data_IF_386753215320
#
_entry.id   IF_386753215320
#
_cell.length_a   1.000
_cell.length_b   1.000
_cell.length_c   1.000
_cell.angle_alpha   90.00
_cell.angle_beta   90.00
_cell.angle_gamma   90.00
#
_symmetry.space_group_name_H-M   'P 1'
#
loop_
_entity.id
_entity.type
_entity.pdbx_description
1 polymer ?
#
# COMPACT_ATOMS: atom_id res chain seq x y z
N UNK A 1 -3.45 -31.59 13.40
CA UNK A 1 -2.25 -31.17 13.63
C UNK A 1 -1.33 -30.97 14.86
N UNK A 2 -1.67 -29.90 15.88
CA UNK A 2 -1.14 -30.29 17.05
C UNK A 2 -0.12 -31.58 17.48
N UNK A 3 -1.17 -32.30 17.73
CA UNK A 3 -1.12 -34.01 18.08
C UNK A 3 0.46 -34.65 17.66
N UNK A 4 -0.11 -34.16 15.57
CA UNK A 4 1.07 -35.10 14.83
C UNK A 4 2.12 -34.38 15.30
N UNK A 5 1.75 -32.60 15.34
CA UNK A 5 3.48 -32.19 15.44
C UNK A 5 4.22 -32.70 16.80
N UNK A 6 3.73 -32.89 17.48
CA UNK A 6 3.92 -33.15 19.14
C UNK A 6 4.75 -34.65 19.01
N UNK A 7 3.82 -35.93 18.06
CA UNK A 7 4.55 -36.77 17.76
C UNK A 7 5.67 -36.82 16.86
N UNK A 8 5.82 -36.06 15.95
CA UNK A 8 6.68 -35.92 14.91
C UNK A 8 8.06 -34.45 14.72
N UNK A 9 8.45 -34.25 16.27
CA UNK A 9 9.23 -32.88 16.14
C UNK A 9 10.12 -33.16 15.03
N UNK A 10 9.89 -31.54 14.48
CA UNK A 10 11.33 -31.41 13.30
C UNK A 10 12.26 -31.05 13.82
N UNK A 11 13.49 -30.54 13.52
CA UNK A 11 14.49 -29.57 13.67
C UNK A 11 13.69 -28.27 13.32
N UNK A 12 13.94 -26.99 13.62
CA UNK A 12 13.81 -25.85 13.25
C UNK A 12 14.59 -25.81 12.23
N UNK A 13 14.11 -25.39 10.94
CA UNK A 13 14.61 -25.30 9.54
C UNK A 13 14.31 -23.62 8.91
N UNK A 14 14.60 -22.71 9.27
CA UNK A 14 14.39 -21.73 9.29
C UNK A 14 14.52 -21.10 7.50
N UNK A 15 13.94 -19.76 7.24
CA UNK A 15 14.29 -19.99 5.42
C UNK A 15 15.58 -18.94 5.43
N UNK A 16 16.49 -19.14 4.14
CA UNK A 16 17.19 -18.08 3.94
C UNK A 16 16.94 -17.10 2.94
N UNK A 17 17.99 -15.88 3.25
CA UNK A 17 17.60 -14.51 2.31
C UNK A 17 17.05 -14.94 0.95
N UNK A 18 17.58 -15.71 0.30
CA UNK A 18 17.30 -15.66 -0.87
C UNK A 18 16.14 -16.80 -1.19
N UNK A 19 15.65 -17.63 -0.82
CA UNK A 19 14.66 -18.54 -0.50
C UNK A 19 13.50 -17.77 -0.75
N UNK A 20 12.69 -18.71 -2.00
CA UNK A 20 10.90 -18.31 -2.16
C UNK A 20 10.26 -18.27 -0.70
N UNK A 21 10.12 -17.11 -0.99
CA UNK A 21 8.78 -16.37 0.37
C UNK A 21 7.38 -16.72 -0.38
N UNK A 22 7.65 -16.26 -1.20
CA UNK A 22 5.82 -16.39 -2.15
C UNK A 22 5.78 -16.39 -3.77
N UNK A 23 5.18 -16.86 -4.02
CA UNK A 23 4.84 -16.58 -5.63
C UNK A 23 3.46 -15.82 -5.81
N UNK A 24 3.66 -14.28 -6.48
CA UNK A 24 2.39 -13.65 -6.73
C UNK A 24 2.08 -13.87 -8.26
N UNK A 25 1.18 -14.37 -8.93
CA UNK A 25 0.20 -14.01 -10.23
C UNK A 25 -0.05 -12.63 -10.48
N UNK A 26 0.53 -12.24 -11.62
CA UNK A 26 -0.04 -10.86 -12.01
C UNK A 26 -0.63 -11.39 -13.42
N UNK A 27 -1.81 -11.18 -14.31
CA UNK A 27 -2.37 -10.78 -14.80
C UNK A 27 -1.54 -9.50 -15.87
N UNK A 28 -0.61 -9.79 -16.97
CA UNK A 28 0.06 -9.18 -17.74
C UNK A 28 -1.04 -8.97 -18.56
N UNK A 29 -0.81 -7.67 -19.81
CA UNK A 29 -1.44 -7.89 -20.55
C UNK A 29 -1.49 -8.84 -21.91
N UNK A 30 -0.96 -9.45 -21.87
CA UNK A 30 -0.16 -10.41 -22.94
C UNK A 30 -1.21 -12.23 -22.68
N UNK A 31 -2.02 -11.97 -21.59
CA UNK A 31 -2.99 -13.27 -22.04
C UNK A 31 -2.50 -14.31 -20.41
N UNK A 32 -1.13 -14.80 -20.81
CA UNK A 32 -1.07 -16.19 -19.63
C UNK A 32 -0.59 -15.60 -18.12
N UNK A 33 -1.21 -16.18 -17.40
CA UNK A 33 -0.99 -15.13 -15.94
C UNK A 33 0.44 -15.76 -15.19
N UNK A 34 1.28 -14.72 -14.98
CA UNK A 34 2.67 -15.17 -14.71
C UNK A 34 2.99 -14.82 -13.51
N UNK A 35 3.85 -15.86 -12.85
CA UNK A 35 4.19 -16.05 -11.18
C UNK A 35 5.25 -15.04 -10.75
N UNK A 36 5.38 -14.17 -10.20
CA UNK A 36 6.39 -13.58 -9.89
C UNK A 36 6.72 -14.02 -8.81
N UNK A 37 8.34 -14.80 -8.70
CA UNK A 37 8.96 -14.85 -7.23
C UNK A 37 9.24 -14.06 -6.96
N UNK A 38 9.11 -13.96 -5.48
CA UNK A 38 9.55 -13.03 -4.41
C UNK A 38 10.29 -13.61 -3.27
N UNK A 39 11.39 -13.53 -3.09
CA UNK A 39 12.08 -13.54 -1.93
C UNK A 39 12.25 -13.25 -0.18
N UNK A 40 12.63 -13.77 0.64
CA UNK A 40 12.88 -13.79 1.90
C UNK A 40 12.93 -12.22 2.13
N UNK A 41 14.54 -11.77 1.58
CA UNK A 41 15.20 -10.71 1.30
C UNK A 41 14.59 -9.62 0.51
N UNK A 42 13.08 -9.86 0.00
CA UNK A 42 12.44 -8.85 -1.09
C UNK A 42 11.69 -8.64 -0.17
N UNK A 43 10.69 -9.39 0.55
CA UNK A 43 9.80 -9.00 1.38
C UNK A 43 10.14 -8.17 2.94
N UNK A 44 11.44 -8.65 3.65
CA UNK A 44 11.91 -7.61 4.73
C UNK A 44 12.46 -6.37 4.18
N UNK A 45 13.34 -6.54 2.79
CA UNK A 45 13.55 -5.12 2.15
C UNK A 45 11.64 -3.93 2.25
N UNK A 46 11.00 -4.90 2.08
CA UNK A 46 9.45 -3.72 2.32
C UNK A 46 8.82 -3.47 3.00
N UNK A 47 9.22 -4.42 4.23
CA UNK A 47 8.80 -4.33 5.71
C UNK A 47 9.98 -3.39 6.24
N UNK A 48 11.70 -2.91 6.17
CA UNK A 48 12.17 -1.86 6.63
C UNK A 48 11.87 -1.03 5.80
N UNK A 49 11.26 -0.60 4.53
CA UNK A 49 10.86 0.74 3.75
C UNK A 49 9.70 1.24 3.86
N UNK A 50 8.54 0.24 4.36
CA UNK A 50 7.14 0.65 5.23
C UNK A 50 7.42 1.33 6.36
N UNK A 51 8.72 0.56 6.94
CA UNK A 51 8.39 0.64 8.46
C UNK A 51 8.94 1.85 9.09
N UNK A 52 10.20 2.78 8.26
CA UNK A 52 10.82 4.04 8.16
C UNK A 52 9.54 5.08 7.57
N UNK A 53 8.51 4.45 7.40
CA UNK A 53 8.01 6.44 6.84
C UNK A 53 6.58 6.06 7.47
N UNK A 54 6.02 4.65 7.67
CA UNK A 54 4.36 4.51 7.85
C UNK A 54 4.21 4.35 9.51
N UNK A 55 5.24 3.42 10.16
CA UNK A 55 5.84 3.52 11.39
C UNK A 55 4.50 3.16 12.12
N UNK A 56 4.06 1.90 11.80
CA UNK A 56 3.46 0.80 12.58
C UNK A 56 3.77 0.30 14.14
N UNK A 57 2.42 0.35 14.74
CA UNK A 57 3.17 0.03 16.52
C UNK A 57 2.03 -1.21 16.78
N UNK A 58 2.62 -1.87 17.69
CA UNK A 58 2.10 -2.60 18.55
C UNK A 58 0.20 -2.81 18.31
N UNK A 59 0.00 -1.34 18.88
CA UNK A 59 -1.52 -0.73 18.78
C UNK A 59 -2.39 -0.90 17.76
N UNK A 60 -1.66 -1.06 16.74
CA UNK A 60 -2.51 -0.87 15.22
C UNK A 60 -3.52 -2.04 14.86
N UNK A 61 -4.31 -1.87 14.60
CA UNK A 61 -5.49 -2.80 13.72
C UNK A 61 -5.69 -2.26 12.52
N UNK A 62 -5.00 -3.12 11.43
CA UNK A 62 -5.42 -3.56 10.06
C UNK A 62 -6.49 -4.15 9.86
N UNK A 63 -7.33 -3.60 8.40
CA UNK A 63 -8.90 -4.36 8.09
C UNK A 63 -7.99 -4.60 6.69
N UNK A 64 -7.68 -6.10 6.71
CA UNK A 64 -7.53 -7.16 5.78
C UNK A 64 -9.02 -7.44 4.45
N UNK A 65 -9.20 -6.53 3.42
CA UNK A 65 -9.99 -6.48 2.79
C UNK A 65 -9.58 -6.43 1.28
N UNK A 66 -8.20 -6.32 0.77
CA UNK A 66 -7.88 -6.63 -0.41
C UNK A 66 -7.25 -7.87 -0.74
N UNK A 67 -7.39 -8.36 -1.68
CA UNK A 67 -7.27 -10.06 -1.97
C UNK A 67 -5.54 -10.24 -1.81
N UNK A 68 -5.67 -10.98 -1.04
CA UNK A 68 -4.20 -12.06 -0.82
C UNK A 68 -3.15 -13.01 -2.21
N UNK A 69 -3.99 -12.52 -3.27
CA UNK A 69 -3.78 -13.11 -4.32
C UNK A 69 -2.59 -11.91 -4.75
N UNK A 70 -2.55 -10.73 -4.02
CA UNK A 70 -2.33 -9.50 -4.86
C UNK A 70 -0.88 -9.13 -3.85
N UNK A 71 0.11 -8.73 -4.10
CA UNK A 71 1.69 -8.54 -2.92
C UNK A 71 1.36 -7.46 -2.42
N UNK A 72 0.35 -6.49 -2.32
CA UNK A 72 0.03 -5.33 -1.64
C UNK A 72 -0.50 -5.52 -0.44
N UNK A 73 -1.44 -6.69 -0.26
CA UNK A 73 -2.18 -7.43 1.24
C UNK A 73 -0.47 -8.36 1.52
N UNK A 74 -0.59 -9.07 1.17
CA UNK A 74 1.03 -9.77 1.69
C UNK A 74 1.91 -8.83 2.53
N UNK A 75 2.24 -7.52 1.25
CA UNK A 75 3.43 -6.53 2.34
C UNK A 75 2.40 -5.79 3.88
N UNK A 76 1.70 -5.69 3.47
CA UNK A 76 0.70 -4.84 4.16
C UNK A 76 0.63 -6.19 5.47
N UNK A 77 0.07 -7.39 5.44
CA UNK A 77 0.37 -8.09 6.25
C UNK A 77 1.58 -8.44 6.80
N UNK A 78 2.59 -8.65 6.23
CA UNK A 78 3.33 -8.98 6.74
C UNK A 78 3.98 -7.63 7.56
N UNK A 79 4.08 -6.63 7.46
CA UNK A 79 4.50 -5.41 8.18
C UNK A 79 3.39 -5.06 9.54
N UNK A 80 2.24 -5.60 9.56
CA UNK A 80 1.28 -5.66 10.62
C UNK A 80 2.13 -6.42 11.49
N UNK A 81 2.11 -7.96 10.84
CA UNK A 81 3.12 -9.17 12.08
C UNK A 81 4.38 -8.61 12.39
N UNK A 82 5.13 -7.88 11.79
CA UNK A 82 6.55 -7.18 12.17
C UNK A 82 6.37 -6.18 13.09
N UNK A 83 5.53 -5.24 13.04
CA UNK A 83 5.06 -4.11 14.17
C UNK A 83 4.55 -4.63 15.40
N UNK A 84 4.18 -6.16 15.63
CA UNK A 84 3.11 -6.51 16.68
C UNK A 84 1.70 -5.86 16.51
N UNK A 85 1.40 -5.67 15.11
CA UNK A 85 -0.11 -5.22 14.90
C UNK A 85 -1.23 -6.17 14.69
N UNK A 86 -2.64 -5.87 15.15
CA UNK A 86 -3.87 -6.47 14.86
C UNK A 86 -3.83 -6.64 13.42
N UNK A 87 -4.27 -7.78 12.64
CA UNK A 87 -5.18 -8.15 11.36
C UNK A 87 -6.43 -8.60 11.72
N UNK A 88 -7.75 -7.81 11.05
CA UNK A 88 -8.94 -8.07 11.36
C UNK A 88 -9.19 -8.71 9.75
N UNK A 89 -9.65 -9.14 9.57
CA UNK A 89 -10.10 -9.90 8.17
C UNK A 89 -11.43 -9.70 7.87
N UNK A 90 -12.20 -8.79 6.55
CA UNK A 90 -13.49 -8.49 6.30
C UNK A 90 -14.12 -9.77 6.13
N UNK A 91 -15.24 -9.47 5.83
CA UNK A 91 -16.83 -10.52 5.57
C UNK A 91 -15.89 -11.69 4.07
N UNK A 92 -15.57 -11.14 3.20
CA UNK A 92 -15.37 -11.30 1.73
C UNK A 92 -15.91 -10.75 1.11
N UNK A 93 -16.90 -9.76 1.33
CA UNK A 93 -17.87 -8.91 -0.13
C UNK A 93 -17.29 -8.02 0.63
N UNK A 94 -16.76 -6.91 -0.38
CA UNK A 94 -16.20 -5.71 -0.54
C UNK A 94 -17.31 -5.29 -0.34
N UNK A 95 -18.93 -5.01 -0.88
CA UNK A 95 -20.35 -4.17 -0.52
C UNK A 95 -20.34 -3.62 0.56
N UNK A 96 -19.80 -4.97 1.74
CA UNK A 96 -19.84 -4.71 3.44
C UNK A 96 -18.24 -4.11 3.99
N UNK A 97 -17.95 -3.90 3.33
CA UNK A 97 -16.73 -3.29 3.94
C UNK A 97 -16.85 -1.95 4.46
N UNK A 98 -17.70 -0.90 4.71
CA UNK A 98 -17.81 0.14 5.25
C UNK A 98 -18.85 -0.51 6.94
N UNK A 99 -19.72 -1.55 6.63
CA UNK A 99 -19.68 -2.37 7.65
C UNK A 99 -18.56 -3.00 8.50
N UNK A 100 -17.89 -3.27 8.24
CA UNK A 100 -16.67 -3.92 8.50
C UNK A 100 -15.66 -2.73 9.27
N UNK A 101 -15.21 -2.16 8.31
CA UNK A 101 -14.57 -1.17 8.95
C UNK A 101 -15.30 -0.43 10.21
N UNK A 102 -16.64 -0.41 10.43
CA UNK A 102 -17.48 0.25 11.81
C UNK A 102 -17.13 -0.70 12.69
N UNK A 103 -17.45 -1.75 12.42
CA UNK A 103 -17.59 -2.98 13.31
C UNK A 103 -15.41 -2.84 14.08
N UNK A 104 -14.80 -3.05 13.12
CA UNK A 104 -13.53 -3.72 13.37
C UNK A 104 -12.90 -2.46 14.03
N UNK A 105 -13.31 -0.75 13.45
CA UNK A 105 -12.75 0.55 13.97
C UNK A 105 -11.15 0.34 13.61
N UNK A 106 -10.45 0.13 12.33
CA UNK A 106 -9.44 0.23 12.36
C UNK A 106 -8.43 1.25 12.27
N UNK A 107 -7.34 0.86 12.66
CA UNK A 107 -6.22 2.49 12.71
C UNK A 107 -5.37 2.67 11.52
N UNK A 108 -4.90 1.72 10.63
CA UNK A 108 -4.35 1.49 9.33
C UNK A 108 -5.32 0.97 8.28
N UNK A 109 -5.48 1.77 7.12
CA UNK A 109 -6.48 1.71 6.28
C UNK A 109 -5.76 1.57 4.96
N UNK A 110 -4.82 0.31 4.20
CA UNK A 110 -4.85 0.47 3.05
C UNK A 110 -5.57 0.46 2.19
N UNK A 111 -5.75 0.70 0.94
CA UNK A 111 -6.57 1.70 -0.21
C UNK A 111 -5.71 1.79 -1.27
N UNK A 112 -7.26 2.09 -2.20
CA UNK A 112 -6.52 1.99 -3.57
C UNK A 112 -7.54 3.36 -3.95
N UNK A 113 -7.11 3.87 -5.41
CA UNK A 113 -7.59 5.12 -5.58
C UNK A 113 -9.24 5.14 -6.07
N UNK A 114 -9.70 3.66 -6.32
CA UNK A 114 -11.28 3.71 -6.56
C UNK A 114 -12.09 3.62 -5.00
N UNK A 115 -11.76 3.29 -4.29
CA UNK A 115 -12.14 3.48 -2.78
C UNK A 115 -12.07 4.95 -2.85
N UNK A 116 -11.14 5.45 -2.45
CA UNK A 116 -10.72 7.22 -2.30
C UNK A 116 -11.66 8.15 -2.72
N UNK A 117 -12.26 7.79 -4.37
CA UNK A 117 -12.79 8.73 -5.26
C UNK A 117 -14.16 8.15 -4.68
N UNK A 118 -14.58 6.76 -4.74
CA UNK A 118 -15.99 6.23 -3.92
C UNK A 118 -16.08 7.61 -2.74
N UNK A 119 -15.14 7.41 -1.78
CA UNK A 119 -15.54 8.13 -0.58
C UNK A 119 -15.46 9.68 -0.67
N UNK A 120 -15.02 10.11 -1.77
CA UNK A 120 -15.05 11.79 -2.39
C UNK A 120 -16.36 11.83 -2.56
N UNK A 121 -16.91 11.01 -3.58
CA UNK A 121 -17.91 11.04 -4.42
C UNK A 121 -19.19 11.09 -3.13
N UNK A 122 -19.38 9.82 -2.73
CA UNK A 122 -20.34 10.31 -1.50
C UNK A 122 -20.72 11.15 -0.63
N UNK A 123 -19.07 12.07 -0.08
CA UNK A 123 -19.34 13.09 0.73
C UNK A 123 -19.73 14.52 -0.27
N UNK A 124 -19.20 14.31 -1.22
CA UNK A 124 -19.05 15.51 -2.25
C UNK A 124 -20.90 16.01 -2.22
N UNK A 125 -21.19 15.05 -2.50
CA UNK A 125 -22.69 14.24 -3.08
C UNK A 125 -23.66 14.72 -2.03
N UNK A 126 -23.25 14.10 -1.03
CA UNK A 126 -24.08 14.10 0.80
C UNK A 126 -24.29 15.75 0.89
N UNK A 127 -23.26 16.50 1.10
CA UNK A 127 -22.62 17.70 0.99
C UNK A 127 -23.73 18.56 -0.14
N UNK A 128 -23.69 18.40 -0.99
CA UNK A 128 -24.57 19.39 -2.19
C UNK A 128 -25.78 19.00 -1.78
N UNK A 129 -26.48 17.65 -1.59
CA UNK A 129 -27.33 17.53 -1.70
C UNK A 129 -28.06 17.77 -0.42
N UNK A 130 -27.06 18.20 0.47
CA UNK A 130 -27.39 18.76 2.07
C UNK A 130 -28.15 20.17 1.75
N UNK A 131 -26.87 20.81 1.15
CA UNK A 131 -27.33 22.48 0.82
C UNK A 131 -27.06 23.31 1.89
N UNK A 132 -27.61 24.52 1.53
CA UNK A 132 -27.42 25.76 2.50
C UNK A 132 -26.70 25.81 3.63
N UNK A 133 -27.52 25.93 4.81
CA UNK A 133 -26.34 25.78 5.84
C UNK A 133 -25.30 24.73 6.16
N UNK A 134 -25.82 23.82 5.45
CA UNK A 134 -24.84 22.84 5.63
C UNK A 134 -23.88 23.01 4.91
N UNK A 135 -24.06 23.00 3.50
CA UNK A 135 -22.94 23.06 2.97
C UNK A 135 -22.17 24.06 2.82
N UNK A 136 -22.47 25.38 3.41
CA UNK A 136 -21.57 26.67 3.92
C UNK A 136 -21.23 25.90 4.96
N UNK A 137 -21.85 25.80 6.28
CA UNK A 137 -20.13 25.41 7.09
C UNK A 137 -19.11 24.22 6.49
N UNK A 138 -19.23 23.32 5.97
CA UNK A 138 -18.85 22.21 5.54
C UNK A 138 -17.80 23.21 4.81
N UNK A 139 -17.94 23.75 3.09
CA UNK A 139 -17.28 24.71 2.87
C UNK A 139 -16.18 25.49 3.71
N UNK A 140 -16.27 25.82 4.35
CA UNK A 140 -15.90 26.87 5.58
C UNK A 140 -14.99 26.06 6.13
N UNK A 141 -14.88 25.09 6.91
CA UNK A 141 -14.46 24.00 7.87
C UNK A 141 -13.73 23.38 6.68
N UNK A 142 -13.83 23.08 5.57
CA UNK A 142 -13.07 22.49 4.58
C UNK A 142 -11.71 23.93 4.19
N UNK A 143 -11.85 24.80 4.08
CA UNK A 143 -11.47 25.94 3.34
C UNK A 143 -10.23 26.47 4.94
N UNK A 144 -11.18 26.37 6.32
CA UNK A 144 -10.09 26.84 7.29
C UNK A 144 -8.91 25.56 7.56
N UNK A 145 -9.14 24.43 7.35
CA UNK A 145 -8.17 22.73 7.24
C UNK A 145 -7.45 22.94 6.52
N UNK A 146 -7.93 23.34 5.03
CA UNK A 146 -6.84 23.51 3.58
C UNK A 146 -5.38 24.93 4.09
N UNK A 147 -6.42 25.95 4.66
CA UNK A 147 -5.55 27.07 5.07
C UNK A 147 -3.93 26.38 6.09
N UNK A 148 -4.78 25.64 6.99
CA UNK A 148 -4.00 25.15 8.33
C UNK A 148 -2.88 24.11 7.98
N UNK A 149 -3.48 23.37 7.09
CA UNK A 149 -2.14 22.24 6.39
C UNK A 149 -1.05 22.24 5.45
N UNK A 150 -1.82 23.75 4.48
CA UNK A 150 -0.75 24.55 3.51
C UNK A 150 0.29 25.23 4.10
N UNK A 151 -0.02 26.22 5.38
CA UNK A 151 0.70 27.34 6.01
C UNK A 151 1.21 26.63 7.44
N UNK A 152 0.91 25.11 7.85
CA UNK A 152 1.43 24.44 8.82
C UNK A 152 1.60 23.15 9.32
N UNK A 153 1.30 22.23 8.49
CA UNK A 153 1.23 20.86 8.22
C UNK A 153 -0.18 20.58 9.29
N UNK A 154 -1.00 21.14 9.34
CA UNK A 154 -2.18 20.64 10.75
C UNK A 154 -3.15 20.01 10.20
N UNK A 155 -3.50 18.61 10.23
CA UNK A 155 -4.35 18.04 9.82
C UNK A 155 -5.75 18.14 10.60
N UNK A 156 -5.91 19.00 11.95
CA UNK A 156 -6.95 18.92 12.84
C UNK A 156 -7.29 20.27 13.18
N UNK A 157 -8.42 20.59 13.28
CA UNK A 157 -8.91 22.02 13.98
C UNK A 157 -10.21 22.16 15.39
N UNK A 158 -9.56 22.51 16.01
CA UNK A 158 -10.23 22.72 17.89
C UNK A 158 -12.03 22.75 17.40
N UNK A 159 -12.19 24.33 16.68
CA UNK A 159 -13.40 24.36 16.24
C UNK A 159 -14.63 22.98 15.26
N UNK A 160 -13.49 23.04 14.12
CA UNK A 160 -14.23 22.58 12.90
C UNK A 160 -13.89 20.93 12.96
N UNK A 161 -13.54 20.13 13.83
CA UNK A 161 -13.32 18.38 13.76
C UNK A 161 -14.65 18.01 14.51
N UNK A 162 -14.92 18.65 15.74
CA UNK A 162 -16.30 18.61 16.23
C UNK A 162 -17.07 19.15 15.94
N UNK A 163 -17.48 20.03 15.02
CA UNK A 163 -18.53 20.68 14.16
C UNK A 163 -19.11 19.87 13.43
N UNK A 164 -18.29 19.62 12.11
CA UNK A 164 -18.27 18.95 11.04
C UNK A 164 -17.76 17.52 10.61
N UNK A 165 -16.13 17.56 10.73
CA UNK A 165 -15.48 16.08 10.56
C UNK A 165 -15.60 15.11 11.51
N UNK A 166 -15.74 15.16 12.50
CA UNK A 166 -15.73 14.28 13.18
C UNK A 166 -16.94 12.87 12.74
N UNK A 167 -17.92 14.00 12.15
CA UNK A 167 -19.33 13.18 11.97
C UNK A 167 -18.80 12.23 11.06
N UNK A 168 -18.19 12.77 9.89
CA UNK A 168 -17.20 12.01 8.56
C UNK A 168 -16.63 10.64 8.98
N UNK A 169 -15.78 10.55 10.63
CA UNK A 169 -14.60 9.61 10.71
C UNK A 169 -15.11 8.53 10.44
N UNK A 170 -16.60 8.14 11.55
CA UNK A 170 -17.07 7.19 11.42
C UNK A 170 -17.50 6.27 9.84
N UNK A 171 -17.20 6.78 8.90
CA UNK A 171 -17.46 6.20 7.40
C UNK A 171 -16.61 5.68 7.16
N UNK A 172 -14.95 5.54 7.72
CA UNK A 172 -13.83 4.52 7.89
C UNK A 172 -13.34 3.79 8.89
N UNK A 173 -14.73 3.84 10.18
CA UNK A 173 -14.61 3.01 11.21
C UNK A 173 -13.73 4.02 12.48
N UNK A 174 -14.04 5.18 12.25
CA UNK A 174 -13.47 6.73 13.15
C UNK A 174 -11.75 6.41 13.61
N UNK A 175 -11.71 5.54 14.27
CA UNK A 175 -9.91 5.40 14.09
C UNK A 175 -8.21 5.36 13.76
N UNK A 176 -9.09 5.50 12.40
CA UNK A 176 -7.90 5.36 11.53
C UNK A 176 -7.18 6.86 11.21
N UNK A 177 -5.89 6.62 11.77
CA UNK A 177 -4.65 7.63 11.91
C UNK A 177 -3.46 7.54 10.49
N UNK A 178 -4.23 6.59 9.68
CA UNK A 178 -3.12 6.39 8.14
C UNK A 178 -3.71 5.50 7.14
N UNK A 179 -3.58 6.02 5.88
CA UNK A 179 -3.83 5.41 4.44
C UNK A 179 -2.85 4.98 4.11
N UNK A 180 -2.88 3.97 3.26
CA UNK A 180 -1.54 4.07 2.56
C UNK A 180 -2.43 3.10 1.01
N UNK A 181 -2.24 4.77 -0.09
CA UNK A 181 -2.89 4.56 -1.25
C UNK A 181 -1.66 3.91 -2.10
N UNK A 182 -1.79 2.68 -2.92
CA UNK A 182 -1.42 2.67 -3.91
C UNK A 182 -1.73 1.38 -5.39
N UNK A 183 -1.11 0.87 -5.48
CA UNK A 183 -1.31 -0.19 -6.99
C UNK A 183 -2.05 1.14 -8.24
N UNK A 184 -2.68 2.15 -8.15
CA UNK A 184 -2.46 3.08 -9.51
C UNK A 184 -2.58 5.05 -8.72
N UNK A 185 -2.33 5.91 -9.17
CA UNK A 185 -2.24 7.27 -9.67
C UNK A 185 -3.48 7.81 -8.96
N UNK A 186 -3.45 8.77 -8.04
CA UNK A 186 -4.84 9.26 -7.06
C UNK A 186 -4.47 10.71 -7.70
N UNK A 187 -5.29 10.94 -7.69
CA UNK A 187 -5.56 12.64 -7.64
C UNK A 187 -5.12 13.69 -6.63
N UNK A 188 -4.46 14.58 -6.80
CA UNK A 188 -4.20 15.30 -5.69
C UNK A 188 -5.17 15.99 -4.95
N UNK A 189 -6.42 16.42 -5.54
CA UNK A 189 -7.76 16.77 -5.34
C UNK A 189 -8.64 15.68 -4.22
N UNK A 190 -7.99 14.53 -4.30
CA UNK A 190 -8.94 13.58 -3.79
C UNK A 190 -8.30 12.79 -2.61
N UNK A 191 -6.65 12.94 -2.52
CA UNK A 191 -5.68 13.22 -1.74
C UNK A 191 -5.95 13.84 -0.84
N UNK A 192 -5.85 15.50 -1.07
CA UNK A 192 -6.28 16.40 -0.26
C UNK A 192 -7.38 16.59 0.91
N UNK A 193 -8.50 16.23 -0.23
CA UNK A 193 -9.93 16.23 0.61
C UNK A 193 -9.85 15.17 1.70
N UNK A 194 -9.49 14.09 1.49
CA UNK A 194 -9.07 12.57 2.39
C UNK A 194 -8.51 13.56 3.60
N UNK A 195 -7.73 13.75 3.29
CA UNK A 195 -6.61 13.94 4.36
C UNK A 195 -7.43 15.21 5.47
N UNK A 196 -7.89 16.26 4.90
CA UNK A 196 -8.70 17.01 5.49
C UNK A 196 -9.80 16.63 5.71
N UNK A 197 -10.24 15.53 5.65
CA UNK A 197 -11.68 15.46 5.70
C UNK A 197 -11.95 14.18 6.78
N UNK A 198 -10.78 13.73 6.80
CA UNK A 198 -10.77 12.57 8.05
C UNK A 198 -9.54 12.82 9.24
N UNK A 199 -8.46 14.00 8.98
CA UNK A 199 -7.71 14.29 9.91
C UNK A 199 -6.75 12.89 9.94
N UNK A 200 -6.09 12.26 9.03
CA UNK A 200 -5.37 11.41 8.65
C UNK A 200 -4.57 11.54 7.60
N UNK A 201 -3.01 10.91 7.95
CA UNK A 201 -2.40 10.76 6.68
C UNK A 201 -2.37 10.07 5.34
N UNK A 202 -2.43 10.38 4.00
CA UNK A 202 -2.18 9.20 3.09
C UNK A 202 -0.92 9.00 2.53
N UNK A 203 -0.53 7.90 2.22
CA UNK A 203 1.01 7.75 1.86
C UNK A 203 0.75 7.11 0.47
N UNK A 204 1.21 7.55 0.22
CA UNK A 204 1.02 6.72 -1.75
C UNK A 204 2.71 6.28 -2.04
N UNK A 205 2.20 4.55 -2.54
CA UNK A 205 2.92 4.15 -2.61
C UNK A 205 3.21 3.65 -3.74
N UNK A 206 4.78 3.95 -4.74
CA UNK A 206 4.57 2.77 -5.94
C UNK A 206 5.74 1.44 -6.00
N UNK A 207 5.59 0.28 -6.41
CA UNK A 207 6.00 -0.08 -6.79
C UNK A 207 5.21 -1.81 -7.34
N UNK A 208 5.82 -3.01 -7.71
CA UNK A 208 5.67 -3.88 -8.55
C UNK A 208 5.73 -5.10 -7.93
N UNK A 209 4.65 -6.14 -8.33
CA UNK A 209 4.88 -7.61 -7.66
C UNK A 209 6.58 -8.11 -7.63
N UNK A 210 6.85 -7.80 -8.83
CA UNK A 210 8.39 -8.07 -8.98
C UNK A 210 9.01 -7.64 -7.89
N UNK A 211 8.89 -6.38 -7.11
CA UNK A 211 9.41 -5.76 -6.28
C UNK A 211 9.02 -5.79 -4.53
N UNK A 212 8.40 -6.80 -4.29
CA UNK A 212 7.99 -7.16 -3.53
C UNK A 212 6.80 -6.06 -2.78
N UNK A 213 6.10 -5.17 -3.28
CA UNK A 213 4.93 -4.44 -3.53
C UNK A 213 5.16 -2.94 -3.83
N UNK A 214 6.40 -2.61 -3.15
CA UNK A 214 6.83 -1.35 -2.99
C UNK A 214 8.36 -0.74 -3.52
N UNK A 215 8.28 0.45 -3.87
CA UNK A 215 9.93 0.60 -3.79
C UNK A 215 10.28 2.25 -4.09
N UNK A 216 9.21 2.89 -3.89
CA UNK A 216 8.93 3.77 -3.00
C UNK A 216 7.65 4.48 -2.29
N UNK A 217 7.87 5.15 -1.53
CA UNK A 217 6.76 5.86 -0.67
C UNK A 217 6.82 7.04 -0.28
N UNK A 218 5.81 7.87 -0.26
CA UNK A 218 5.73 9.07 0.03
C UNK A 218 5.69 9.52 1.99
N UNK A 219 6.68 10.53 2.25
CA UNK A 219 6.63 10.16 3.79
C UNK A 219 5.55 10.84 4.20
N UNK A 220 4.93 10.59 5.86
CA UNK A 220 3.98 11.54 6.26
C UNK A 220 3.79 13.19 6.24
N UNK A 221 5.33 13.08 6.62
CA UNK A 221 5.24 14.68 6.79
C UNK A 221 5.98 15.86 5.99
N UNK A 222 6.10 15.21 4.19
CA UNK A 222 6.03 16.04 3.16
C UNK A 222 4.78 16.94 2.92
N UNK A 223 5.23 17.98 2.50
CA UNK A 223 3.65 19.18 2.83
C UNK A 223 3.29 18.37 1.27
N UNK A 224 1.76 18.18 1.93
CA UNK A 224 0.92 18.51 0.65
C UNK A 224 0.62 18.86 -0.77
N UNK A 225 1.31 18.78 -1.39
CA UNK A 225 2.04 19.56 -2.68
C UNK A 225 2.54 18.89 -3.59
N UNK A 226 3.27 19.20 -4.16
CA UNK A 226 3.82 18.26 -5.21
C UNK A 226 5.52 17.48 -5.13
N UNK A 227 5.79 16.74 -4.50
CA UNK A 227 6.81 16.14 -3.50
C UNK A 227 8.43 15.45 -4.48
N UNK A 228 7.71 15.05 -5.40
CA UNK A 228 9.15 14.47 -6.95
C UNK A 228 9.84 15.07 -6.95
N UNK A 229 11.39 15.05 -6.88
CA UNK A 229 12.28 15.57 -7.14
C UNK A 229 13.09 16.78 -6.42
N UNK A 230 12.31 17.69 -5.74
CA UNK A 230 12.63 18.76 -4.65
C UNK A 230 14.13 18.57 -3.87
N UNK A 231 14.31 17.41 -3.32
CA UNK A 231 15.71 16.77 -2.95
C UNK A 231 16.68 17.05 -3.90
N UNK A 232 16.31 16.46 -5.26
CA UNK A 232 17.06 15.93 -6.47
C UNK A 232 17.86 17.54 -6.70
N UNK A 233 16.63 18.32 -7.23
CA UNK A 233 16.61 19.91 -7.97
C UNK A 233 17.65 20.52 -6.76
N UNK A 234 17.63 20.33 -5.59
CA UNK A 234 18.66 21.29 -4.86
C UNK A 234 19.65 20.34 -4.68
N UNK A 235 20.09 18.91 -5.48
CA UNK A 235 21.43 18.75 -5.18
C UNK A 235 21.86 18.76 -6.33
N UNK A 236 21.39 19.24 -7.75
CA UNK A 236 21.68 19.48 -8.92
C UNK A 236 21.58 21.21 -9.16
N UNK A 237 21.47 21.90 -7.98
CA UNK A 237 21.30 23.56 -7.90
C UNK A 237 20.13 24.58 -8.76
N UNK A 238 19.11 23.74 -8.73
CA UNK A 238 17.89 23.93 -9.80
C UNK A 238 16.87 24.65 -8.63
N UNK A 239 16.38 25.54 -9.11
CA UNK A 239 15.40 26.76 -8.12
C UNK A 239 14.70 27.47 -9.07
N UNK A 240 13.90 28.21 -8.76
CA UNK A 240 12.82 29.09 -9.15
C UNK A 240 11.69 28.07 -10.01
N UNK A 241 11.36 28.56 -11.26
CA UNK A 241 11.05 28.05 -12.15
C UNK A 241 11.23 26.26 -12.95
N UNK A 242 12.66 26.07 -12.61
CA UNK A 242 13.51 24.94 -12.53
C UNK A 242 12.77 23.48 -11.18
N UNK A 243 12.46 24.54 -10.41
CA UNK A 243 12.22 23.56 -9.68
C UNK A 243 9.99 23.37 -9.58
N UNK A 244 9.67 24.03 -10.69
CA UNK A 244 8.15 23.92 -10.98
C UNK A 244 7.82 22.79 -11.01
N UNK A 245 6.71 21.97 -11.27
CA UNK A 245 6.45 20.39 -11.29
C UNK A 245 6.20 19.75 -12.31
N UNK A 246 5.40 20.98 -13.45
CA UNK A 246 5.39 20.79 -14.63
C UNK A 246 6.86 20.59 -15.35
N UNK A 247 7.63 21.32 -14.54
CA UNK A 247 9.54 21.32 -15.45
C UNK A 247 9.77 20.04 -14.79
N UNK A 248 9.75 19.68 -13.48
CA UNK A 248 10.46 18.37 -12.80
C UNK A 248 10.10 17.11 -13.67
N UNK A 249 8.34 17.06 -13.69
CA UNK A 249 7.77 15.84 -14.74
C UNK A 249 8.06 15.56 -15.88
N UNK A 250 8.53 16.73 -16.73
CA UNK A 250 9.12 16.96 -18.01
C UNK A 250 10.34 16.97 -18.24
N UNK A 251 11.24 17.00 -17.26
CA UNK A 251 12.61 16.56 -16.93
C UNK A 251 12.79 15.15 -16.77
N UNK A 252 13.90 14.63 -18.44
CA UNK A 252 14.58 13.96 -18.73
C UNK A 252 15.78 13.23 -17.84
N UNK A 253 16.49 14.54 -17.17
CA UNK A 253 17.25 14.12 -16.16
C UNK A 253 17.16 13.28 -15.13
N UNK A 254 15.87 14.08 -14.59
CA UNK A 254 15.22 13.57 -13.21
C UNK A 254 14.81 11.97 -13.55
N UNK A 255 14.14 12.02 -14.67
CA UNK A 255 13.49 10.50 -14.89
C UNK A 255 14.65 9.88 -14.86
N UNK A 256 15.80 10.16 -15.45
CA UNK A 256 16.95 9.39 -15.72
C UNK A 256 17.35 9.08 -14.21
N UNK A 257 17.77 10.05 -13.23
CA UNK A 257 18.28 9.78 -12.21
C UNK A 257 17.50 9.22 -11.36
N UNK A 258 16.04 9.03 -11.12
CA UNK A 258 14.89 8.14 -10.37
C UNK A 258 14.75 7.04 -10.99
N UNK A 259 14.84 6.41 -12.29
CA UNK A 259 15.79 5.16 -12.91
C UNK A 259 16.69 4.43 -12.44
N UNK A 260 17.90 5.59 -12.62
CA UNK A 260 19.48 5.09 -11.69
C UNK A 260 19.28 5.03 -10.35
N UNK A 261 18.75 5.43 -9.73
CA UNK A 261 18.29 5.15 -8.20
C UNK A 261 17.37 4.00 -8.03
N UNK A 262 16.01 4.02 -8.67
CA UNK A 262 15.60 2.08 -8.61
C UNK A 262 16.37 1.40 -9.40
N UNK A 263 17.39 0.84 -10.20
CA UNK A 263 18.11 0.11 -10.53
C UNK A 263 19.26 0.12 -9.38
N UNK A 264 19.47 1.31 -8.52
CA UNK A 264 20.92 0.90 -7.74
C UNK A 264 20.13 0.21 -6.36
N UNK A 265 18.77 0.53 -5.73
CA UNK A 265 18.20 -0.37 -5.02
C UNK A 265 18.00 -1.49 -5.50
N UNK A 266 17.43 -2.07 -6.88
CA UNK A 266 16.99 -3.01 -7.43
C UNK A 266 18.39 -3.85 -7.34
N UNK A 267 19.56 -3.19 -7.35
CA UNK A 267 21.55 -4.11 -7.72
C UNK A 267 21.21 -4.41 -6.30
N UNK A 268 21.47 -3.43 -5.59
CA UNK A 268 21.71 -3.66 -3.85
C UNK A 268 20.92 -5.09 -3.15
N UNK A 269 19.73 -4.87 -3.18
CA UNK A 269 19.01 -5.51 -2.32
C UNK A 269 18.50 -7.09 -3.01
N UNK A 270 19.59 -7.26 -4.59
CA UNK A 270 19.12 -8.42 -5.16
C UNK A 270 17.82 -8.71 -6.11
N UNK A 271 16.75 -7.82 -5.83
CA UNK A 271 15.69 -7.66 -6.86
C UNK A 271 16.39 -8.04 -8.07
N UNK A 272 14.95 -9.29 -8.43
CA UNK A 272 15.40 -10.80 -9.00
C UNK A 272 16.83 -10.39 -10.72
N UNK A 273 17.98 -10.77 -10.22
CA UNK A 273 18.70 -11.59 -11.31
C UNK A 273 19.77 -12.53 -10.83
N UNK A 274 20.02 -13.94 -12.02
CA UNK A 274 19.18 -14.49 -13.21
C UNK A 274 19.43 -16.20 -12.68
N UNK A 275 18.38 -16.67 -13.07
CA UNK A 275 18.85 -18.21 -14.34
C UNK A 275 17.89 -18.28 -15.36
N UNK A 276 18.03 -18.97 -16.61
CA UNK A 276 17.40 -19.04 -17.51
C UNK A 276 17.23 -20.98 -17.80
N UNK A 277 16.06 -20.95 -17.20
CA UNK A 277 15.17 -22.29 -17.94
C UNK A 277 13.88 -22.24 -18.77
N UNK A 278 12.90 -23.12 -19.29
CA UNK A 278 11.85 -22.82 -20.11
C UNK A 278 10.89 -22.92 -18.90
N UNK A 279 10.71 -22.84 -17.78
CA UNK A 279 9.90 -22.31 -16.92
C UNK A 279 9.52 -20.82 -16.71
N UNK A 280 10.49 -19.97 -17.15
CA UNK A 280 10.58 -18.80 -17.08
C UNK A 280 10.02 -18.16 -18.14
N UNK A 281 10.04 -16.81 -17.88
CA UNK A 281 9.42 -15.53 -19.16
C UNK A 281 10.69 -14.54 -19.15
N UNK A 282 10.74 -14.19 -20.58
CA UNK A 282 11.87 -13.10 -20.78
C UNK A 282 11.75 -11.73 -19.38
N UNK A 283 10.72 -11.93 -18.52
CA UNK A 283 10.43 -11.03 -17.38
C UNK A 283 10.48 -11.66 -16.11
N UNK A 284 11.37 -13.34 -16.19
CA UNK A 284 11.68 -13.94 -15.21
C UNK A 284 10.65 -14.53 -14.05
N UNK A 285 8.90 -14.40 -15.00
CA UNK A 285 8.15 -15.09 -14.19
C UNK A 285 7.81 -16.39 -14.85
N UNK A 286 7.30 -17.18 -13.59
CA UNK A 286 6.86 -18.56 -13.83
C UNK A 286 5.77 -18.67 -14.49
N UNK A 287 5.70 -19.44 -15.86
CA UNK A 287 4.69 -19.58 -16.38
C UNK A 287 3.24 -20.76 -15.90
N UNK A 288 2.15 -20.26 -15.79
CA UNK A 288 1.57 -21.35 -14.65
C UNK A 288 1.32 -22.84 -15.13
N UNK A 289 0.72 -23.27 -16.45
CA UNK A 289 1.20 -24.32 -16.84
C UNK A 289 2.31 -25.08 -16.49
N UNK A 290 3.70 -24.44 -16.67
CA UNK A 290 4.80 -24.88 -16.47
C UNK A 290 5.15 -25.29 -15.34
N UNK A 291 4.70 -24.35 -13.98
CA UNK A 291 5.25 -24.93 -12.90
C UNK A 291 4.20 -25.92 -12.02
N UNK A 292 3.10 -25.55 -12.53
CA UNK A 292 2.21 -26.99 -12.13
C UNK A 292 2.69 -28.34 -13.01
N UNK A 293 3.09 -28.58 -14.13
CA UNK A 293 3.80 -29.69 -14.26
C UNK A 293 5.14 -29.93 -13.85
N UNK A 294 5.60 -28.72 -13.06
CA UNK A 294 7.13 -29.20 -12.58
C UNK A 294 7.08 -29.49 -10.98
N UNK A 295 5.89 -28.51 -10.17
CA UNK A 295 5.62 -28.95 -8.71
C UNK A 295 4.88 -30.42 -8.79
N UNK A 296 4.22 -31.05 -9.81
CA UNK A 296 3.34 -31.72 -9.80
C UNK A 296 3.15 -32.95 -8.45
N UNK A 297 4.99 -33.67 -8.28
CA UNK A 297 4.72 -34.76 -7.33
C UNK A 297 5.15 -33.91 -5.85
N UNK A 298 5.23 -32.65 -5.59
CA UNK A 298 5.64 -32.30 -4.57
C UNK A 298 4.05 -31.83 -3.78
N UNK A 299 3.30 -31.48 -5.06
CA UNK A 299 1.93 -30.94 -4.43
C UNK A 299 1.27 -32.08 -4.34
N UNK A 300 1.27 -33.36 -5.27
CA UNK A 300 1.04 -34.59 -4.58
C UNK A 300 1.41 -35.20 -3.12
N UNK A 301 2.67 -35.43 -2.99
CA UNK A 301 3.05 -35.65 -2.19
C UNK A 301 2.62 -34.98 -0.56
N UNK A 302 2.34 -33.39 -0.86
CA UNK A 302 1.56 -32.30 0.24
C UNK A 302 0.65 -32.81 0.60
N UNK A 303 -0.28 -33.52 -0.74
CA UNK A 303 -1.94 -34.02 -0.33
C UNK A 303 -2.05 -35.24 -0.18
N UNK A 304 -1.01 -36.19 0.06
CA UNK A 304 -0.88 -37.81 0.39
C UNK A 304 -0.65 -37.76 1.58
N UNK A 305 0.04 -36.78 2.44
CA UNK A 305 1.06 -36.37 3.67
C UNK A 305 -0.24 -35.70 4.83
N UNK A 306 -0.81 -34.63 4.12
CA UNK A 306 -2.48 -34.58 4.18
C UNK A 306 -3.71 -35.08 5.27
N UNK A 307 -3.64 -35.28 6.13
CA UNK A 307 -5.27 -35.77 6.60
C UNK A 307 -5.86 -35.16 6.19
N UNK A 308 -7.04 -36.28 5.55
CA UNK A 308 -8.35 -36.45 5.07
C UNK A 308 -8.97 -35.95 6.16
N UNK A 309 -9.69 -34.73 5.69
CA UNK A 309 -10.47 -33.27 6.47
C UNK A 309 -11.68 -33.71 6.40
#
# INVERSE_FOLDING_TARGET
VRAAGKAHPHEADPPLPDDISTICYTSGTTGDPKGAMVTHSNVMFGITMVGDYARLVPSDVHLSYLPLAHIYERNVQTNAIASGASIGFYQGDAAKLMADMAALRPTIFPTVPRVLNRIYDKITQGVAAAGGVKKMLFDQAYAAKKYGLENGGHLTHALWDPLVFNKLKPLIGGNVRLMMNGSAPLSHEVKEFVEIVFGCHVLEGYGLTETAAVLTLSAAFVPIGNHVGIPWAAANRKSGEDVAIETLLASEELKSAILADMEAVAKEFKLFRFERNDLLTPTFKLKRKNAATFFASEIAAMYATAPAF
#
